data_IF_084769678526
#
_entry.id   IF_084769678526
#
_cell.length_a   1.000
_cell.length_b   1.000
_cell.length_c   1.000
_cell.angle_alpha   90.00
_cell.angle_beta   90.00
_cell.angle_gamma   90.00
#
_symmetry.space_group_name_H-M   'P 1'
#
loop_
_entity.id
_entity.type
_entity.pdbx_description
1 polymer ?
#
# COMPACT_ATOMS: atom_id res chain seq x y z
N UNK A 1 2.11 20.29 -19.80
CA UNK A 1 1.70 19.07 -20.90
C UNK A 1 2.77 17.96 -19.61
N UNK A 2 3.95 18.05 -19.82
CA UNK A 2 4.71 16.80 -19.26
C UNK A 2 4.98 16.69 -17.62
N UNK A 3 4.62 18.01 -17.34
CA UNK A 3 4.06 18.14 -15.71
C UNK A 3 2.87 17.19 -15.62
N UNK A 4 2.30 17.50 -16.22
CA UNK A 4 0.81 16.44 -16.22
C UNK A 4 0.97 15.07 -16.15
N UNK A 5 1.91 14.45 -17.03
CA UNK A 5 2.25 13.47 -17.24
C UNK A 5 2.94 12.76 -15.85
N UNK A 6 3.53 13.50 -15.41
CA UNK A 6 4.07 12.77 -14.08
C UNK A 6 3.61 13.06 -13.25
N UNK A 7 2.51 13.70 -12.93
CA UNK A 7 1.64 13.42 -12.06
C UNK A 7 0.58 12.81 -12.41
N UNK A 8 -0.01 12.41 -13.58
CA UNK A 8 -1.13 11.17 -13.53
C UNK A 8 -0.55 9.59 -13.42
N UNK A 9 0.88 9.72 -13.74
CA UNK A 9 1.58 8.32 -13.45
C UNK A 9 1.96 8.35 -12.19
N UNK A 10 1.93 9.50 -10.96
CA UNK A 10 2.02 8.93 -9.58
C UNK A 10 1.13 8.67 -9.63
N UNK A 11 -0.07 9.68 -9.32
CA UNK A 11 -1.46 8.98 -9.47
C UNK A 11 -2.22 7.90 -9.52
N UNK A 12 -1.55 7.31 -11.25
CA UNK A 12 -1.95 5.96 -10.91
C UNK A 12 -0.93 4.61 -10.42
N UNK A 13 0.58 5.12 -10.26
CA UNK A 13 1.24 3.88 -9.32
C UNK A 13 0.31 3.96 -7.59
N UNK A 14 -0.56 5.52 -7.11
CA UNK A 14 -0.50 5.33 -5.78
C UNK A 14 -2.31 5.04 -5.77
N UNK A 15 -2.56 4.44 -6.93
CA UNK A 15 -4.32 4.82 -7.11
C UNK A 15 -4.91 6.17 -6.39
N UNK A 16 -4.55 7.17 -6.73
CA UNK A 16 -4.72 8.68 -6.41
C UNK A 16 -4.61 9.24 -4.66
N UNK A 17 -3.32 8.43 -4.27
CA UNK A 17 -2.78 8.45 -2.90
C UNK A 17 -4.06 7.78 -2.22
N UNK A 18 -4.67 6.81 -2.21
CA UNK A 18 -5.62 5.49 -1.63
C UNK A 18 -5.09 4.42 -1.24
N UNK A 19 -3.75 4.23 -1.96
CA UNK A 19 -2.91 3.11 -1.85
C UNK A 19 -1.26 3.34 -1.69
N UNK A 20 -1.12 2.86 -0.15
CA UNK A 20 0.30 2.74 0.15
C UNK A 20 1.15 1.80 -0.94
N UNK A 21 2.29 2.20 -1.25
CA UNK A 21 3.38 1.65 -2.03
C UNK A 21 3.17 -0.06 -1.56
N UNK A 22 3.84 0.28 -0.56
CA UNK A 22 4.22 -1.53 0.20
C UNK A 22 2.86 -2.33 0.30
N UNK A 23 1.50 -1.59 0.18
CA UNK A 23 0.09 -2.45 0.27
C UNK A 23 -0.55 -2.60 -1.08
N UNK A 24 0.65 -2.37 -2.11
CA UNK A 24 0.12 -2.98 -3.62
C UNK A 24 0.84 -4.14 -3.63
N UNK A 25 0.08 -5.00 -4.41
CA UNK A 25 1.04 -6.52 -4.54
C UNK A 25 1.87 -6.06 -5.53
N UNK A 26 3.29 -6.74 -5.26
CA UNK A 26 4.40 -6.60 -5.98
C UNK A 26 4.51 -6.92 -7.43
N UNK A 27 3.34 -8.35 -8.03
CA UNK A 27 3.48 -8.28 -9.63
C UNK A 27 2.81 -6.73 -9.85
N UNK A 28 1.80 -6.65 -9.54
CA UNK A 28 0.59 -5.30 -9.59
C UNK A 28 1.65 -3.81 -9.71
N UNK A 29 2.45 -3.84 -8.98
CA UNK A 29 3.24 -2.34 -8.14
C UNK A 29 4.48 -2.92 -9.62
N UNK A 30 5.05 -3.56 -10.39
CA UNK A 30 5.83 -3.85 -11.09
C UNK A 30 5.39 -3.38 -12.39
N UNK A 31 4.02 -3.91 -12.65
CA UNK A 31 3.39 -3.71 -13.70
C UNK A 31 2.87 -1.90 -14.11
N UNK A 32 2.46 -1.27 -12.76
CA UNK A 32 2.53 -0.02 -13.33
C UNK A 32 3.32 0.80 -13.26
N UNK A 33 4.54 0.40 -12.45
CA UNK A 33 6.04 1.34 -12.93
C UNK A 33 6.08 0.74 -14.30
N UNK A 34 6.57 0.25 -14.70
CA UNK A 34 6.38 -0.62 -16.22
C UNK A 34 5.86 0.14 -17.09
N UNK A 35 4.63 0.35 -16.79
CA UNK A 35 3.52 0.77 -17.94
C UNK A 35 4.00 2.15 -18.04
N UNK A 36 4.26 3.29 -16.30
CA UNK A 36 5.00 4.49 -16.47
C UNK A 36 5.76 4.65 -17.48
N UNK A 37 7.47 3.96 -17.47
CA UNK A 37 8.40 4.14 -18.35
C UNK A 37 7.96 4.07 -19.70
N UNK A 38 7.38 3.05 -20.05
CA UNK A 38 6.81 2.93 -21.44
C UNK A 38 6.26 4.13 -21.86
N UNK A 39 5.00 4.57 -21.12
CA UNK A 39 4.76 6.30 -21.46
C UNK A 39 5.33 6.68 -21.86
N UNK A 40 6.62 7.30 -20.98
CA UNK A 40 7.74 8.12 -21.13
C UNK A 40 8.35 7.78 -22.68
N UNK A 41 9.09 6.82 -22.75
CA UNK A 41 9.91 6.16 -23.39
C UNK A 41 8.64 6.50 -25.13
N UNK A 42 7.56 6.11 -25.45
CA UNK A 42 6.98 6.49 -26.52
C UNK A 42 6.78 8.21 -26.65
N UNK A 43 6.19 8.86 -25.49
CA UNK A 43 6.04 10.52 -25.47
C UNK A 43 7.54 11.10 -26.18
N UNK A 44 8.86 10.48 -25.70
CA UNK A 44 10.25 11.10 -26.32
C UNK A 44 9.99 10.65 -27.81
N UNK A 45 9.78 9.40 -27.72
CA UNK A 45 10.25 8.86 -29.33
C UNK A 45 8.74 9.87 -30.70
N UNK A 46 7.70 10.04 -29.67
CA UNK A 46 7.04 11.07 -30.88
C UNK A 46 7.46 12.49 -30.64
N UNK A 47 8.06 12.89 -29.79
CA UNK A 47 8.61 14.33 -29.82
C UNK A 47 9.60 14.44 -31.15
N UNK A 48 10.83 13.38 -30.97
CA UNK A 48 11.94 13.17 -31.67
C UNK A 48 11.23 13.11 -33.39
N UNK A 49 10.78 11.95 -33.17
CA UNK A 49 9.66 12.44 -34.77
C UNK A 49 9.09 13.22 -35.17
N UNK A 50 8.81 13.75 -34.28
CA UNK A 50 7.71 15.14 -34.96
C UNK A 50 8.57 16.30 -34.74
N UNK A 51 9.29 16.32 -34.05
CA UNK A 51 10.79 17.62 -34.20
C UNK A 51 11.03 17.71 -35.56
N UNK A 52 11.69 16.26 -35.97
CA UNK A 52 12.41 15.55 -37.55
C UNK A 52 11.53 16.05 -38.62
N UNK A 53 10.34 15.94 -38.56
CA UNK A 53 9.16 16.35 -39.55
C UNK A 53 9.10 17.77 -39.61
N UNK A 54 8.98 18.48 -38.68
CA UNK A 54 8.90 20.32 -38.48
C UNK A 54 10.29 20.81 -38.82
N UNK A 55 11.33 20.02 -38.26
CA UNK A 55 12.60 20.64 -39.36
C UNK A 55 12.73 20.92 -40.85
N UNK A 56 12.15 19.33 -41.42
CA UNK A 56 11.94 19.19 -42.97
C UNK A 56 10.88 19.72 -43.64
N UNK A 57 10.04 20.48 -43.01
CA UNK A 57 9.22 21.71 -43.70
C UNK A 57 9.52 22.67 -43.62
N UNK A 58 9.98 23.43 -44.63
CA UNK A 58 10.82 25.20 -44.61
C UNK A 58 9.57 25.59 -44.65
N UNK A 59 8.11 25.48 -44.35
CA UNK A 59 7.05 26.52 -44.27
C UNK A 59 7.12 27.17 -42.73
N UNK A 60 7.53 26.17 -41.71
CA UNK A 60 7.19 26.38 -40.68
C UNK A 60 8.33 26.75 -39.67
N UNK A 61 8.27 27.54 -38.67
CA UNK A 61 9.25 28.10 -37.59
C UNK A 61 9.70 26.94 -36.99
N UNK A 62 10.99 26.87 -37.00
CA UNK A 62 11.54 25.79 -35.97
C UNK A 62 11.78 26.10 -34.44
N UNK A 63 10.91 24.60 -34.84
CA UNK A 63 11.16 23.87 -32.79
C UNK A 63 12.17 24.22 -31.96
N UNK A 64 12.58 25.33 -31.55
CA UNK A 64 13.46 25.61 -30.59
C UNK A 64 13.36 25.71 -28.93
N UNK A 65 13.10 24.66 -27.94
CA UNK A 65 12.59 24.48 -27.21
C UNK A 65 13.59 23.30 -26.58
N UNK A 66 14.38 23.54 -25.51
CA UNK A 66 15.24 22.88 -24.36
C UNK A 66 14.53 21.96 -24.23
N UNK A 67 15.19 20.74 -24.63
CA UNK A 67 14.56 19.03 -23.82
C UNK A 67 15.07 18.82 -22.53
N UNK A 68 15.58 19.82 -21.69
CA UNK A 68 15.91 19.50 -20.30
C UNK A 68 14.92 20.23 -19.69
N UNK A 69 14.11 21.27 -20.25
CA UNK A 69 12.77 21.98 -19.77
C UNK A 69 11.85 21.44 -19.93
N UNK A 70 11.34 20.65 -21.12
CA UNK A 70 10.74 19.48 -21.23
C UNK A 70 10.30 18.68 -20.30
N UNK A 71 11.25 17.78 -20.58
CA UNK A 71 11.83 16.56 -19.85
C UNK A 71 12.35 16.55 -19.06
N UNK A 72 13.10 17.26 -18.32
CA UNK A 72 13.91 17.18 -16.97
C UNK A 72 13.33 16.51 -15.78
N UNK A 73 11.78 17.10 -15.32
CA UNK A 73 11.08 16.21 -14.95
C UNK A 73 10.57 14.69 -14.91
N UNK A 74 10.43 14.32 -16.05
CA UNK A 74 10.48 13.18 -16.67
C UNK A 74 11.71 12.18 -16.19
N UNK A 75 12.73 12.80 -16.82
CA UNK A 75 14.01 11.97 -16.50
C UNK A 75 14.18 11.63 -15.13
N UNK A 76 13.80 13.09 -14.19
CA UNK A 76 14.31 12.68 -12.57
C UNK A 76 13.42 11.66 -12.17
N UNK A 77 11.90 11.64 -12.61
CA UNK A 77 10.96 10.40 -12.35
C UNK A 77 11.59 8.91 -12.61
N UNK A 78 11.99 8.94 -13.89
CA UNK A 78 12.30 8.42 -14.69
C UNK A 78 13.75 7.20 -13.87
N UNK A 79 14.41 7.84 -13.31
CA UNK A 79 15.80 7.49 -12.55
C UNK A 79 15.18 7.19 -11.56
N UNK A 80 13.95 7.75 -10.32
CA UNK A 80 14.49 7.29 -9.41
C UNK A 80 12.92 5.74 -9.75
N UNK A 81 12.47 5.40 -10.83
CA UNK A 81 11.54 4.20 -10.45
C UNK A 81 12.92 3.21 -11.29
N UNK A 82 13.64 3.48 -12.24
CA UNK A 82 14.73 2.69 -12.95
C UNK A 82 15.79 2.25 -11.90
N UNK A 83 16.15 2.60 -11.09
CA UNK A 83 17.23 2.84 -9.84
C UNK A 83 16.83 1.76 -8.87
N UNK A 84 15.68 1.72 -8.17
CA UNK A 84 15.38 0.38 -7.58
C UNK A 84 14.69 -0.65 -8.18
N UNK A 85 14.06 -0.68 -9.10
CA UNK A 85 13.77 -1.87 -9.78
C UNK A 85 14.68 -2.59 -10.45
N UNK A 86 15.93 -2.36 -11.26
CA UNK A 86 16.86 -3.15 -11.45
C UNK A 86 18.24 -3.43 -10.36
N UNK A 87 17.96 -2.86 -9.16
CA UNK A 87 18.98 -3.61 -8.17
C UNK A 87 18.49 -3.98 -7.05
N UNK A 88 17.69 -4.28 -6.43
CA UNK A 88 17.30 -4.70 -5.05
C UNK A 88 16.05 -4.23 -4.68
N UNK A 89 14.88 -4.26 -5.84
CA UNK A 89 13.38 -4.13 -5.95
C UNK A 89 13.01 -5.59 -5.01
N UNK A 90 13.83 -6.49 -5.83
CA UNK A 90 12.98 -7.97 -6.19
C UNK A 90 13.45 -8.77 -4.33
N UNK A 91 15.11 -8.41 -3.69
CA UNK A 91 15.11 -8.72 -2.62
C UNK A 91 14.32 -7.79 -1.26
N UNK A 92 14.39 -6.85 -1.54
CA UNK A 92 13.91 -5.78 -0.43
C UNK A 92 12.49 -6.16 -0.66
N UNK A 93 11.63 -6.61 -1.08
CA UNK A 93 9.66 -7.25 -1.15
C UNK A 93 9.96 -8.41 -0.68
N UNK A 94 11.14 -9.25 -1.25
CA UNK A 94 11.13 -10.60 -0.60
C UNK A 94 11.60 -10.77 0.99
N UNK A 95 12.29 -9.66 1.51
CA UNK A 95 12.38 -9.50 2.99
C UNK A 95 11.09 -8.91 3.37
N UNK A 96 10.57 -7.81 2.84
CA UNK A 96 9.39 -7.26 3.33
C UNK A 96 8.31 -8.71 3.82
N UNK A 97 8.18 -8.93 2.41
CA UNK A 97 6.95 -10.12 2.85
C UNK A 97 7.56 -11.16 3.72
N UNK A 98 9.06 -11.44 4.08
CA UNK A 98 9.34 -12.32 5.06
C UNK A 98 9.28 -12.01 6.29
N UNK A 99 9.56 -10.37 6.67
CA UNK A 99 8.80 -10.08 7.84
C UNK A 99 7.54 -9.90 8.09
N UNK A 100 6.97 -9.48 7.30
CA UNK A 100 5.27 -9.94 7.41
C UNK A 100 5.11 -11.57 7.67
N UNK A 101 5.79 -12.36 7.06
CA UNK A 101 5.14 -13.70 7.86
C UNK A 101 5.56 -14.19 8.74
N UNK A 102 7.20 -13.81 9.07
CA UNK A 102 7.61 -13.90 11.09
C UNK A 102 6.71 -13.39 12.09
N UNK A 103 6.09 -11.77 11.58
CA UNK A 103 4.96 -11.36 12.18
C UNK A 103 3.78 -12.68 12.53
N UNK A 104 3.32 -12.40 11.42
CA UNK A 104 1.64 -13.76 11.61
C UNK A 104 2.43 -14.42 12.05
N UNK A 105 3.61 -15.13 12.07
CA UNK A 105 3.53 -16.61 12.91
C UNK A 105 3.90 -17.04 14.13
N UNK A 106 4.65 -15.45 14.31
CA UNK A 106 4.69 -15.07 16.47
C UNK A 106 3.31 -14.54 16.55
N UNK A 107 2.14 -14.18 15.83
CA UNK A 107 1.24 -13.98 16.52
C UNK A 107 0.80 -15.40 16.70
N UNK A 108 0.50 -16.13 15.91
CA UNK A 108 -0.27 -17.20 15.43
C UNK A 108 0.22 -18.46 16.53
N UNK A 109 1.87 -18.19 16.95
CA UNK A 109 2.35 -19.40 17.96
C UNK A 109 1.71 -18.48 19.50
N UNK A 110 1.83 -17.50 19.81
CA UNK A 110 1.65 -16.47 20.33
C UNK A 110 -0.07 -17.39 20.85
N UNK A 111 -0.82 -16.96 19.97
CA UNK A 111 -2.20 -17.10 19.91
C UNK A 111 -2.45 -18.94 20.83
N UNK A 112 -1.56 -20.03 19.81
CA UNK A 112 -1.25 -21.16 20.47
C UNK A 112 -1.09 -21.64 21.83
N UNK A 113 -0.07 -20.74 22.43
CA UNK A 113 0.17 -20.94 23.53
C UNK A 113 -0.93 -20.89 24.53
N UNK A 114 -1.34 -19.39 24.71
CA UNK A 114 -2.40 -18.59 25.22
C UNK A 114 -3.42 -20.09 25.05
N UNK A 115 -4.08 -20.19 24.07
CA UNK A 115 -5.21 -21.57 24.01
C UNK A 115 -4.86 -22.81 24.54
N UNK A 116 -3.41 -23.24 24.78
CA UNK A 116 -2.62 -24.67 25.46
C UNK A 116 -3.14 -23.61 27.31
N UNK A 117 -2.64 -22.68 27.40
CA UNK A 117 -2.34 -22.61 28.98
C UNK A 117 -3.83 -22.08 29.55
N UNK A 118 -5.03 -22.05 28.59
CA UNK A 118 -6.29 -21.61 28.99
C UNK A 118 -7.50 -23.05 28.93
N UNK A 119 -6.70 -23.93 28.04
CA UNK A 119 -7.07 -25.40 28.28
C UNK A 119 -6.55 -25.83 29.32
N UNK A 120 -5.29 -25.69 29.80
CA UNK A 120 -4.86 -26.16 31.51
C UNK A 120 -5.56 -25.46 32.20
N UNK A 121 -5.42 -23.97 32.28
CA UNK A 121 -6.77 -23.48 33.27
C UNK A 121 -7.78 -24.00 33.69
N UNK A 122 -8.34 -24.29 32.47
CA UNK A 122 -9.76 -25.17 32.62
C UNK A 122 -9.62 -26.31 33.18
N UNK A 123 -8.93 -27.17 32.99
CA UNK A 123 -8.94 -28.64 33.61
C UNK A 123 -8.30 -28.39 35.42
N UNK A 124 -7.18 -27.20 35.44
CA UNK A 124 -7.05 -27.03 36.81
C UNK A 124 -8.80 -26.96 37.69
N UNK A 125 -9.24 -25.95 36.79
CA UNK A 125 -10.69 -25.27 37.15
C UNK A 125 -11.25 -26.54 37.67
N UNK A 126 -11.61 -27.28 36.40
CA UNK A 126 -12.78 -28.75 36.52
C UNK A 126 -12.45 -29.92 37.94
N UNK A 127 -10.56 -30.04 37.97
CA UNK A 127 -10.37 -30.45 39.22
C UNK A 127 -10.53 -30.00 40.65
N UNK A 128 -10.45 -28.42 40.86
CA UNK A 128 -10.94 -27.79 41.78
C UNK A 128 -12.11 -27.60 42.44
N UNK A 129 -13.07 -27.37 40.83
CA UNK A 129 -14.49 -27.60 41.86
C UNK A 129 -15.17 -29.02 41.50
N UNK A 130 -15.02 -29.63 40.80
CA UNK A 130 -15.26 -30.80 40.38
C UNK A 130 -16.67 -30.37 39.72
N UNK A 131 -16.70 -31.43 39.06
CA UNK A 131 -17.65 -31.94 37.62
C UNK A 131 -19.08 -31.63 37.71
N UNK A 132 -19.69 -30.86 38.93
CA UNK A 132 -20.67 -30.62 39.10
C UNK A 132 -21.10 -29.17 39.15
N UNK A 133 -20.38 -28.48 39.39
CA UNK A 133 -20.51 -27.00 39.27
C UNK A 133 -20.12 -25.84 38.22
N UNK A 134 -19.88 -26.73 36.74
CA UNK A 134 -19.30 -26.03 35.85
C UNK A 134 -20.68 -25.22 34.86
N UNK A 135 -21.83 -25.81 35.41
CA UNK A 135 -22.88 -25.08 34.39
C UNK A 135 -22.94 -24.16 34.55
N UNK A 136 -22.94 -23.22 35.90
CA UNK A 136 -22.92 -22.19 36.14
C UNK A 136 -22.40 -20.98 35.68
N UNK A 137 -20.63 -21.57 35.76
CA UNK A 137 -19.54 -20.41 35.10
C UNK A 137 -19.53 -20.40 33.87
N UNK A 138 -19.97 -21.26 32.85
CA UNK A 138 -19.79 -21.58 31.34
C UNK A 138 -21.08 -20.72 30.83
N UNK A 139 -22.30 -20.36 31.03
CA UNK A 139 -22.96 -19.29 31.35
C UNK A 139 -22.99 -18.43 31.33
N UNK A 140 -21.88 -17.83 32.54
CA UNK A 140 -21.51 -16.39 32.70
C UNK A 140 -20.54 -15.73 32.01
N UNK A 141 -19.38 -16.92 31.41
CA UNK A 141 -18.46 -16.52 30.63
C UNK A 141 -19.26 -16.09 29.15
N UNK A 142 -19.91 -16.70 28.75
CA UNK A 142 -20.66 -17.25 27.22
C UNK A 142 -21.61 -15.69 27.16
N UNK A 143 -21.94 -15.25 28.27
CA UNK A 143 -23.13 -14.21 27.95
C UNK A 143 -22.20 -12.29 28.01
N UNK A 144 -21.17 -12.39 27.78
CA UNK A 144 -20.50 -11.23 27.96
C UNK A 144 -20.27 -10.79 26.17
N UNK A 145 -19.92 -11.92 25.60
CA UNK A 145 -19.89 -11.59 24.25
C UNK A 145 -21.03 -11.39 23.54
N UNK A 146 -22.04 -10.71 24.30
CA UNK A 146 -23.38 -10.47 23.48
C UNK A 146 -23.15 -8.49 23.40
N UNK A 147 -22.96 -8.42 24.31
CA UNK A 147 -23.00 -6.48 24.64
C UNK A 147 -21.51 -6.11 24.47
N UNK A 148 -21.36 -6.28 23.11
CA UNK A 148 -20.20 -5.21 22.74
C UNK A 148 -20.32 -5.36 20.71
N UNK A 149 -21.14 -5.47 20.58
CA UNK A 149 -22.07 -5.17 19.09
C UNK A 149 -22.77 -4.18 18.57
N UNK A 150 -22.33 -2.88 19.55
CA UNK A 150 -22.55 -1.36 18.70
C UNK A 150 -21.57 -0.68 19.39
N UNK A 151 -20.06 -0.42 19.12
CA UNK A 151 -19.45 0.32 18.43
C UNK A 151 -19.55 1.13 16.96
N UNK A 152 -20.07 1.86 15.90
CA UNK A 152 -19.69 2.26 14.44
C UNK A 152 -18.30 2.61 14.36
N UNK A 153 -17.67 2.06 13.66
CA UNK A 153 -16.41 2.42 13.28
C UNK A 153 -16.33 3.52 12.42
N UNK A 154 -17.19 4.98 12.67
CA UNK A 154 -16.65 5.77 11.59
C UNK A 154 -17.54 7.18 12.45
N UNK A 155 -15.96 7.58 12.50
CA UNK A 155 -15.73 8.91 12.78
C UNK A 155 -14.96 9.87 11.64
N UNK A 156 -15.65 10.83 11.05
CA UNK A 156 -14.83 11.17 10.17
C UNK A 156 -14.02 12.55 10.70
N UNK A 157 -12.58 12.89 10.01
CA UNK A 157 -12.11 13.87 10.58
C UNK A 157 -12.39 15.42 10.48
N UNK A 158 -12.00 15.90 11.67
CA UNK A 158 -11.25 17.58 11.29
C UNK A 158 -12.78 18.47 11.96
N UNK A 159 -12.30 19.22 13.24
CA UNK A 159 -12.22 20.70 13.36
C UNK A 159 -14.10 21.36 13.75
N UNK A 160 -13.58 21.95 14.96
CA UNK A 160 -14.52 23.20 14.88
C UNK A 160 -15.61 23.34 15.90
N UNK A 161 -15.22 24.00 16.71
CA UNK A 161 -16.37 24.72 17.58
C UNK A 161 -17.31 24.25 18.74
N UNK A 162 -17.13 24.19 19.88
CA UNK A 162 -18.12 24.43 21.09
C UNK A 162 -17.72 24.74 21.94
N UNK A 163 -17.60 25.65 22.44
CA UNK A 163 -18.01 26.50 23.90
C UNK A 163 -18.95 27.91 23.59
N UNK A 164 -20.09 27.59 24.37
CA UNK A 164 -20.62 28.53 24.95
C UNK A 164 -21.09 29.96 24.86
N UNK A 165 -22.49 30.58 24.77
CA UNK A 165 -23.16 30.13 25.93
C UNK A 165 -23.22 31.97 26.92
#
# INVERSE_FOLDING_TARGET
>A
ITNQIVTSCKNYISDNGYSRLWDIPKDELYLRLNNCLKLFQTYIHIFEVTKKKIANTKTERPFDFSEMYIFGKIFTFRDRIEKPLNEDFDKFLELADDLKKKDLKIMSQTMLKLKYIFNQLDKLFLTIVGARSVGIVRGIYMDRDKEESTIPWNLPPNSGVGCIG
#
